data_IF_247688190838
#
_entry.id   IF_247688190838
#
_cell.length_a   1.000
_cell.length_b   1.000
_cell.length_c   1.000
_cell.angle_alpha   90.00
_cell.angle_beta   90.00
_cell.angle_gamma   90.00
#
_symmetry.space_group_name_H-M   'P 1'
#
loop_
_entity.id
_entity.type
_entity.pdbx_description
1 polymer ?
#
# COMPACT_ATOMS: atom_id res chain seq x y z
N UNK A 1 38.61 -10.37 -60.79
CA UNK A 1 39.19 -10.90 -59.42
C UNK A 1 38.69 -10.60 -57.72
N UNK A 2 38.79 -9.15 -57.73
CA UNK A 2 38.43 -8.51 -56.92
C UNK A 2 37.03 -9.62 -55.85
N UNK A 3 36.26 -9.83 -56.58
CA UNK A 3 34.57 -10.14 -55.88
C UNK A 3 34.77 -11.81 -55.08
N UNK A 4 36.17 -12.41 -55.77
CA UNK A 4 35.95 -14.09 -54.54
C UNK A 4 37.17 -13.49 -53.39
N UNK A 5 37.83 -12.48 -53.56
CA UNK A 5 38.50 -12.38 -52.04
C UNK A 5 37.80 -11.96 -51.22
N UNK A 6 36.69 -10.76 -51.75
CA UNK A 6 35.92 -10.46 -50.50
C UNK A 6 34.12 -11.72 -49.93
N UNK A 7 34.49 -12.60 -50.98
CA UNK A 7 33.72 -13.60 -50.16
C UNK A 7 33.98 -14.28 -49.58
N UNK A 8 35.38 -14.89 -49.99
CA UNK A 8 36.59 -15.26 -48.99
C UNK A 8 36.72 -15.24 -47.24
N UNK A 9 36.92 -13.44 -47.27
CA UNK A 9 36.80 -12.63 -46.66
C UNK A 9 35.85 -13.08 -45.45
N UNK A 10 34.34 -13.14 -46.15
CA UNK A 10 33.07 -12.85 -45.21
C UNK A 10 32.85 -14.40 -44.76
N UNK A 11 33.69 -15.42 -45.20
CA UNK A 11 32.84 -16.87 -44.55
C UNK A 11 34.45 -17.36 -43.98
N UNK A 12 35.24 -16.13 -43.56
CA UNK A 12 36.25 -16.51 -42.56
C UNK A 12 36.07 -15.56 -41.24
N UNK A 13 35.19 -14.92 -41.54
CA UNK A 13 35.20 -13.40 -40.28
C UNK A 13 34.08 -13.94 -39.77
N UNK A 14 34.36 -14.56 -38.36
CA UNK A 14 33.29 -14.65 -37.08
C UNK A 14 32.13 -13.87 -36.19
N UNK A 15 32.92 -12.59 -36.36
CA UNK A 15 32.38 -11.54 -35.76
C UNK A 15 30.65 -11.64 -35.93
N UNK A 16 30.38 -11.98 -37.36
CA UNK A 16 28.83 -12.15 -37.58
C UNK A 16 27.95 -13.41 -36.44
N UNK A 17 28.61 -13.99 -36.59
CA UNK A 17 28.11 -15.58 -35.58
C UNK A 17 27.92 -15.21 -33.60
N UNK A 18 28.96 -13.96 -33.30
CA UNK A 18 28.44 -13.35 -31.89
C UNK A 18 27.78 -12.48 -31.93
N UNK A 19 27.57 -11.83 -32.95
CA UNK A 19 26.26 -10.61 -32.96
C UNK A 19 25.28 -11.34 -32.63
N UNK A 20 24.79 -12.72 -34.17
CA UNK A 20 23.86 -13.21 -33.87
C UNK A 20 23.46 -14.19 -32.19
N UNK A 21 24.40 -14.43 -31.73
CA UNK A 21 24.45 -15.13 -30.39
C UNK A 21 23.71 -14.39 -29.30
N UNK A 22 24.74 -13.23 -29.23
CA UNK A 22 23.99 -11.94 -28.52
C UNK A 22 22.77 -11.63 -28.87
N UNK A 23 22.19 -11.61 -29.71
CA UNK A 23 20.69 -11.05 -30.15
C UNK A 23 20.01 -12.00 -29.70
N UNK A 24 20.22 -13.35 -29.52
CA UNK A 24 19.32 -14.13 -28.91
C UNK A 24 19.11 -14.02 -27.48
N UNK A 25 20.09 -13.93 -27.12
CA UNK A 25 20.78 -13.73 -25.44
C UNK A 25 20.25 -12.40 -25.07
N UNK A 26 20.26 -11.44 -25.96
CA UNK A 26 20.12 -9.69 -25.04
C UNK A 26 18.49 -9.76 -24.86
N UNK A 27 17.20 -10.05 -25.52
CA UNK A 27 16.14 -9.94 -25.26
C UNK A 27 15.88 -10.59 -23.56
N UNK A 28 16.48 -11.24 -23.50
CA UNK A 28 15.73 -12.19 -22.04
C UNK A 28 16.96 -11.43 -21.28
N UNK A 29 17.63 -11.20 -21.47
CA UNK A 29 18.87 -10.49 -20.53
C UNK A 29 18.06 -9.36 -20.19
N UNK A 30 17.56 -8.29 -20.90
CA UNK A 30 17.17 -7.43 -20.75
C UNK A 30 16.08 -7.42 -19.87
N UNK A 31 15.41 -8.06 -20.15
CA UNK A 31 13.59 -8.33 -19.30
C UNK A 31 13.86 -9.26 -17.84
N UNK A 32 14.96 -9.74 -17.72
CA UNK A 32 15.61 -9.71 -16.29
C UNK A 32 15.88 -8.80 -15.82
N UNK A 33 16.76 -8.19 -16.01
CA UNK A 33 17.18 -6.57 -15.61
C UNK A 33 16.42 -5.64 -15.69
N UNK A 34 15.11 -5.53 -16.07
CA UNK A 34 13.90 -4.75 -16.18
C UNK A 34 13.30 -5.35 -14.90
N UNK A 35 12.64 -6.91 -15.25
CA UNK A 35 12.38 -7.26 -13.67
C UNK A 35 12.74 -6.60 -12.74
N UNK A 36 14.47 -7.40 -12.35
CA UNK A 36 14.62 -7.19 -10.78
C UNK A 36 14.78 -5.17 -10.57
N UNK A 37 15.17 -4.33 -11.66
CA UNK A 37 15.19 -3.12 -11.48
C UNK A 37 13.33 -2.64 -11.00
N UNK A 38 12.23 -3.30 -11.60
CA UNK A 38 10.80 -3.06 -11.15
C UNK A 38 10.93 -3.70 -9.56
N UNK A 39 11.20 -4.36 -9.35
CA UNK A 39 11.03 -5.00 -7.36
C UNK A 39 11.65 -4.34 -7.03
N UNK A 40 13.12 -4.04 -7.22
CA UNK A 40 14.02 -3.13 -6.21
C UNK A 40 13.39 -1.57 -6.07
N UNK A 41 12.86 -1.42 -7.20
CA UNK A 41 12.28 0.13 -7.04
C UNK A 41 10.46 -0.09 -6.08
N UNK A 42 9.91 -1.60 -6.82
CA UNK A 42 8.84 -1.35 -5.52
C UNK A 42 9.14 -1.57 -4.07
N UNK A 43 10.35 -2.22 -3.37
CA UNK A 43 10.80 -2.74 -2.18
C UNK A 43 10.99 -1.00 -1.67
N UNK A 44 12.31 -0.43 -2.05
CA UNK A 44 12.58 0.35 -1.99
C UNK A 44 11.71 1.61 -1.52
N UNK A 45 10.60 2.01 -2.48
CA UNK A 45 9.56 2.78 -1.80
C UNK A 45 8.38 2.34 -0.94
N UNK A 46 8.15 0.89 -0.56
CA UNK A 46 8.11 0.55 0.67
C UNK A 46 8.70 0.74 1.92
N UNK A 47 9.84 0.26 1.68
CA UNK A 47 10.73 0.72 2.73
C UNK A 47 11.10 2.40 3.62
N UNK A 48 10.97 3.24 2.24
CA UNK A 48 10.25 4.69 2.50
C UNK A 48 9.14 5.33 3.04
N UNK A 49 8.29 4.07 2.51
CA UNK A 49 7.00 4.45 2.87
C UNK A 49 7.31 4.00 4.34
N UNK A 50 7.46 2.88 4.96
CA UNK A 50 7.85 2.30 6.24
C UNK A 50 8.15 3.60 7.29
N UNK A 51 9.21 4.23 6.69
CA UNK A 51 9.86 5.17 7.47
C UNK A 51 9.41 6.45 7.71
N UNK A 52 8.54 6.91 6.28
CA UNK A 52 7.56 7.97 6.64
C UNK A 52 6.36 8.10 8.26
N UNK A 53 5.84 6.65 7.57
CA UNK A 53 4.34 6.13 8.43
C UNK A 53 5.26 5.96 9.32
N UNK A 54 5.80 4.92 10.59
CA UNK A 54 6.72 5.33 11.63
C UNK A 54 6.59 6.67 12.02
N UNK A 55 7.62 7.22 11.93
CA UNK A 55 7.64 8.92 11.67
C UNK A 55 6.53 9.65 12.02
N UNK A 56 5.82 9.45 11.22
CA UNK A 56 4.55 10.37 11.27
C UNK A 56 3.52 9.67 12.40
N UNK A 57 3.88 8.46 12.57
CA UNK A 57 2.88 8.00 13.76
C UNK A 57 3.62 8.07 14.97
N UNK A 58 4.44 8.73 15.63
CA UNK A 58 5.09 8.98 16.41
C UNK A 58 4.90 10.79 17.01
N UNK A 59 4.57 11.81 15.68
CA UNK A 59 4.41 12.58 15.72
C UNK A 59 2.80 12.99 16.05
N UNK A 60 2.05 11.97 15.76
CA UNK A 60 0.52 11.54 15.33
C UNK A 60 0.06 11.43 17.52
N UNK A 61 0.82 10.69 17.96
CA UNK A 61 0.76 10.24 19.38
C UNK A 61 0.46 11.36 20.35
N UNK A 62 1.12 12.67 19.48
CA UNK A 62 1.01 14.04 20.82
C UNK A 62 -0.05 14.49 21.03
N UNK A 63 -0.87 15.34 22.22
CA UNK A 63 -1.84 16.00 22.20
C UNK A 63 -2.25 17.08 20.78
N UNK A 64 -1.25 17.57 20.74
CA UNK A 64 -1.14 18.46 19.43
C UNK A 64 -0.96 18.23 18.13
N UNK A 65 -1.85 16.54 17.90
CA UNK A 65 -1.75 15.89 16.94
C UNK A 65 -3.29 16.14 16.05
N UNK A 66 -4.05 16.50 16.39
CA UNK A 66 -5.50 16.59 15.64
C UNK A 66 -5.38 18.59 14.87
N UNK A 67 -4.19 19.17 15.72
CA UNK A 67 -4.08 20.39 14.89
C UNK A 67 -2.80 20.76 13.94
N UNK A 68 -2.27 19.05 13.94
CA UNK A 68 -1.36 18.94 12.86
C UNK A 68 -1.58 18.08 12.41
N UNK A 69 -2.38 17.66 12.06
CA UNK A 69 -2.31 16.02 11.26
C UNK A 69 -2.11 16.43 10.18
N UNK A 70 -2.85 17.29 8.98
CA UNK A 70 -3.00 17.86 7.64
C UNK A 70 -0.86 18.30 7.55
N UNK A 71 -0.81 18.63 8.31
CA UNK A 71 0.81 18.95 8.11
C UNK A 71 1.59 17.67 8.35
N UNK A 72 1.27 16.83 8.94
CA UNK A 72 2.37 15.47 8.96
C UNK A 72 1.63 14.40 7.33
N UNK A 73 0.30 14.40 7.31
CA UNK A 73 -0.18 13.99 6.13
C UNK A 73 0.68 14.68 5.10
N UNK A 74 0.83 15.61 4.99
CA UNK A 74 1.63 16.83 3.98
C UNK A 74 3.40 16.09 3.75
N UNK A 75 3.50 15.59 5.25
CA UNK A 75 5.08 15.13 4.88
C UNK A 75 5.51 14.07 4.24
N UNK A 76 4.52 12.78 4.39
CA UNK A 76 4.58 11.56 4.12
C UNK A 76 4.48 11.39 2.93
N UNK A 77 3.05 12.34 2.28
CA UNK A 77 2.96 12.31 1.29
C UNK A 77 3.97 13.44 0.39
N UNK A 78 4.87 13.68 0.70
CA UNK A 78 6.24 14.48 0.22
C UNK A 78 7.05 13.55 0.37
N UNK A 79 7.49 13.03 1.45
CA UNK A 79 8.55 12.07 1.39
C UNK A 79 8.04 10.52 0.33
N UNK A 80 7.33 10.22 0.18
CA UNK A 80 6.94 9.06 -1.07
C UNK A 80 6.88 9.87 -2.38
N UNK A 81 6.10 11.02 -2.35
CA UNK A 81 6.56 11.55 -3.80
C UNK A 81 8.25 11.70 -4.60
N UNK A 82 9.05 11.90 -3.72
CA UNK A 82 10.28 11.89 -4.41
C UNK A 82 10.72 10.30 -4.70
N UNK A 83 10.33 9.16 -4.55
CA UNK A 83 10.36 8.37 -5.66
C UNK A 83 9.29 7.36 -6.61
N UNK A 84 8.28 8.34 -6.24
CA UNK A 84 7.21 7.31 -7.37
C UNK A 84 6.61 8.54 -7.97
N UNK A 85 6.41 7.97 -9.51
CA UNK A 85 6.06 8.92 -10.55
C UNK A 85 4.76 10.11 -10.33
N UNK A 86 4.51 11.11 -11.08
CA UNK A 86 3.70 12.35 -10.55
C UNK A 86 2.45 11.86 -10.82
N UNK A 87 1.78 10.71 -11.57
CA UNK A 87 0.68 9.81 -12.05
C UNK A 87 0.35 8.78 -10.83
N UNK A 88 1.35 9.01 -9.76
CA UNK A 88 0.69 8.34 -8.54
C UNK A 88 0.04 8.48 -8.04
N UNK A 89 -0.67 7.67 -7.18
CA UNK A 89 -2.18 8.14 -6.28
C UNK A 89 -1.43 7.89 -4.73
N UNK A 90 -1.59 8.57 -4.12
CA UNK A 90 -1.00 8.63 -2.40
C UNK A 90 -1.91 9.06 -1.41
N UNK A 91 -3.07 7.69 -1.01
CA UNK A 91 -3.84 7.75 -0.15
C UNK A 91 -3.52 7.44 0.98
N UNK A 92 -4.00 8.02 2.16
CA UNK A 92 -3.55 8.22 3.34
C UNK A 92 -4.81 8.04 4.34
N UNK A 93 -5.17 6.50 5.28
CA UNK A 93 -6.34 5.87 5.57
C UNK A 93 -5.92 6.23 7.45
N UNK A 94 -6.61 6.43 8.16
CA UNK A 94 -6.47 6.51 9.82
C UNK A 94 -7.92 5.73 10.46
N UNK A 95 -7.59 4.91 11.01
CA UNK A 95 -8.73 4.50 11.44
C UNK A 95 -8.33 4.57 13.44
N UNK A 96 -9.18 4.96 14.26
CA UNK A 96 -9.41 4.88 15.45
C UNK A 96 -9.94 3.49 16.09
N UNK A 97 -9.49 3.14 16.94
CA UNK A 97 -9.87 1.66 17.72
C UNK A 97 -9.67 2.01 19.64
N UNK A 98 -10.76 1.33 19.70
CA UNK A 98 -10.74 1.38 21.40
C UNK A 98 -9.83 1.14 22.13
N UNK A 99 -9.33 -0.02 21.25
CA UNK A 99 -8.29 -0.79 22.00
C UNK A 99 -7.39 -1.50 20.65
N UNK A 100 -6.15 -1.93 20.93
CA UNK A 100 -5.32 -2.62 19.92
C UNK A 100 -5.58 -4.41 19.44
N UNK A 101 -6.51 -4.80 20.40
CA UNK A 101 -7.93 -6.29 20.06
C UNK A 101 -8.68 -6.20 18.83
N UNK A 102 -9.10 -4.59 18.97
CA UNK A 102 -10.01 -4.30 18.02
C UNK A 102 -9.86 -3.97 16.58
N UNK A 103 -8.29 -4.00 16.25
CA UNK A 103 -8.16 -3.80 14.68
C UNK A 103 -8.30 -4.90 13.76
N UNK A 104 -8.93 -4.84 12.70
CA UNK A 104 -9.31 -5.60 11.91
C UNK A 104 -10.44 -6.23 12.26
N UNK A 105 -11.07 -6.53 13.49
CA UNK A 105 -12.21 -6.89 13.79
C UNK A 105 -13.63 -6.42 13.38
N UNK A 106 -14.41 -7.22 13.31
CA UNK A 106 -15.64 -6.51 12.51
C UNK A 106 -16.73 -6.02 13.73
N UNK A 107 -17.82 -5.23 13.92
CA UNK A 107 -18.78 -5.06 14.53
C UNK A 107 -19.20 -6.32 15.12
N UNK A 108 -19.48 -6.20 16.34
CA UNK A 108 -20.29 -7.37 16.68
C UNK A 108 -21.76 -7.15 16.90
N UNK A 109 -22.44 -8.49 16.26
CA UNK A 109 -23.92 -8.51 16.15
C UNK A 109 -24.25 -9.67 17.04
N UNK A 110 -25.93 -9.89 17.02
CA UNK A 110 -26.62 -10.96 17.63
C UNK A 110 -27.51 -11.68 16.29
N UNK A 111 -26.38 -12.70 15.87
CA UNK A 111 -27.05 -13.51 14.83
C UNK A 111 -28.36 -14.40 15.10
N UNK A 112 -29.40 -13.98 15.50
CA UNK A 112 -30.78 -14.84 15.68
C UNK A 112 -31.16 -16.00 14.89
N UNK A 113 -30.69 -15.68 13.53
CA UNK A 113 -31.50 -16.67 12.20
C UNK A 113 -30.07 -18.08 11.99
N UNK A 114 -28.76 -17.58 12.52
CA UNK A 114 -28.10 -18.20 12.18
C UNK A 114 -27.25 -18.66 10.85
N UNK A 115 -27.42 -17.46 9.84
CA UNK A 115 -27.21 -17.25 9.10
C UNK A 115 -25.55 -17.15 8.74
N UNK A 116 -24.62 -15.99 9.69
CA UNK A 116 -23.62 -16.00 9.68
C UNK A 116 -23.61 -14.30 8.80
N UNK A 117 -24.44 -13.46 8.53
CA UNK A 117 -24.67 -12.33 8.65
C UNK A 117 -25.02 -11.12 8.89
N UNK A 118 -24.60 -10.21 8.92
CA UNK A 118 -25.77 -9.06 9.98
C UNK A 118 -26.99 -8.03 8.52
N UNK A 119 -27.85 -8.95 9.54
CA UNK A 119 -29.66 -9.24 8.09
C UNK A 119 -30.56 -8.91 9.55
N UNK A 120 -32.04 -8.79 8.73
CA UNK A 120 -33.02 -9.20 9.42
C UNK A 120 -33.51 -8.29 10.75
N UNK A 121 -32.79 -7.08 10.80
CA UNK A 121 -33.25 -6.54 11.92
C UNK A 121 -32.47 -6.78 13.02
N UNK A 122 -31.47 -7.90 13.27
CA UNK A 122 -30.57 -8.00 13.96
C UNK A 122 -29.58 -6.75 14.86
N UNK A 123 -29.74 -6.71 16.12
CA UNK A 123 -29.16 -6.08 17.11
C UNK A 123 -27.52 -5.88 16.96
N UNK A 124 -26.83 -5.23 16.80
CA UNK A 124 -25.37 -4.70 16.19
C UNK A 124 -24.42 -3.65 17.33
N UNK A 125 -23.51 -3.70 17.63
CA UNK A 125 -22.91 -3.21 18.56
C UNK A 125 -22.47 -1.94 17.29
N UNK A 126 -22.81 -0.85 17.66
CA UNK A 126 -21.95 0.36 16.87
C UNK A 126 -20.91 0.98 17.38
N UNK A 127 -19.59 0.40 17.16
CA UNK A 127 -18.59 1.20 17.59
C UNK A 127 -17.71 2.31 17.50
N UNK A 128 -18.23 2.74 15.66
CA UNK A 128 -17.72 3.40 15.18
C UNK A 128 -18.86 4.87 14.66
N UNK A 129 -20.45 5.08 15.21
CA UNK A 129 -21.14 5.74 15.30
C UNK A 129 -21.83 6.10 14.03
N UNK A 130 -21.38 5.18 12.89
CA UNK A 130 -21.98 5.55 11.62
C UNK A 130 -23.38 4.97 11.02
N UNK A 131 -24.19 4.66 12.38
CA UNK A 131 -25.34 3.25 12.19
C UNK A 131 -25.40 2.62 11.09
N UNK A 132 -24.03 1.61 10.74
CA UNK A 132 -24.12 0.92 9.90
C UNK A 132 -23.94 -0.38 10.43
N UNK A 133 -23.69 -1.31 10.19
CA UNK A 133 -22.68 -2.78 10.95
C UNK A 133 -21.86 -2.99 9.35
N UNK A 134 -20.25 -2.67 10.12
CA UNK A 134 -19.22 -2.69 9.56
C UNK A 134 -17.93 -3.81 9.96
N UNK A 135 -17.39 -4.54 8.79
CA UNK A 135 -16.50 -5.51 9.06
C UNK A 135 -15.27 -5.48 9.24
N UNK A 136 -14.65 -3.71 9.75
CA UNK A 136 -13.63 -2.99 10.35
C UNK A 136 -14.78 -2.06 11.46
N UNK A 137 -14.56 -2.45 12.57
CA UNK A 137 -15.17 -1.19 14.06
C UNK A 137 -14.30 -0.45 14.11
N UNK A 138 -13.81 0.09 13.51
CA UNK A 138 -12.41 1.05 13.42
C UNK A 138 -13.54 2.63 12.97
N UNK A 139 -13.26 3.68 13.81
CA UNK A 139 -13.62 5.01 13.44
C UNK A 139 -12.54 5.88 12.68
N UNK A 140 -13.07 6.54 11.48
CA UNK A 140 -12.11 7.35 10.09
C UNK A 140 -11.53 8.47 11.64
N UNK A 141 -10.29 8.79 11.47
CA UNK A 141 -9.53 9.90 11.94
C UNK A 141 -8.45 9.21 13.19
N UNK A 142 -7.99 10.24 13.74
CA UNK A 142 -6.99 9.49 14.57
C UNK A 142 -7.96 9.68 16.05
N UNK A 143 -8.98 9.15 16.44
CA UNK A 143 -9.79 9.17 17.25
C UNK A 143 -9.47 10.07 18.86
N UNK A 144 -9.39 9.81 20.04
CA UNK A 144 -9.32 10.61 21.11
C UNK A 144 -7.89 9.72 21.78
N UNK A 145 -8.06 10.19 23.22
CA UNK A 145 -7.23 10.05 24.47
C UNK A 145 -7.58 8.36 24.56
N UNK A 146 -5.96 7.27 24.53
CA UNK A 146 -5.74 6.28 25.00
C UNK A 146 -6.13 5.45 23.24
N UNK A 147 -6.73 5.99 22.31
CA UNK A 147 -7.29 5.10 21.46
C UNK A 147 -6.19 4.33 20.84
N UNK A 148 -6.18 3.20 20.43
CA UNK A 148 -5.35 2.84 19.12
C UNK A 148 -5.59 2.92 17.71
N UNK A 149 -4.55 3.43 17.17
CA UNK A 149 -4.66 4.50 15.73
C UNK A 149 -4.05 3.06 14.48
N UNK A 150 -4.61 2.70 13.88
CA UNK A 150 -4.44 2.21 12.49
C UNK A 150 -3.87 3.14 11.58
N UNK A 151 -2.64 3.62 11.06
CA UNK A 151 -2.03 4.61 10.09
C UNK A 151 -1.75 4.01 9.15
N UNK A 152 -2.73 4.16 7.99
CA UNK A 152 -1.85 2.95 6.69
C UNK A 152 -1.65 4.28 5.44
N UNK A 153 -0.85 4.17 4.80
CA UNK A 153 -0.85 4.40 3.46
C UNK A 153 -0.55 3.64 2.41
N UNK A 154 -1.55 3.87 1.60
CA UNK A 154 -1.72 3.23 -0.09
C UNK A 154 -1.17 4.09 -0.67
N UNK A 155 0.24 3.60 -1.74
CA UNK A 155 0.46 4.22 -3.16
C UNK A 155 -0.03 3.31 -4.03
N UNK A 156 -0.74 3.84 -5.35
CA UNK A 156 -0.69 3.23 -6.56
C UNK A 156 0.22 3.88 -7.54
N UNK A 157 0.96 3.34 -8.47
CA UNK A 157 1.48 3.83 -9.68
C UNK A 157 1.71 2.74 -10.71
N UNK A 158 1.53 3.04 -12.08
CA UNK A 158 1.89 2.27 -12.79
C UNK A 158 3.93 1.70 -12.98
N UNK A 159 3.58 0.40 -13.84
CA UNK A 159 5.04 0.06 -13.55
C UNK A 159 5.88 0.40 -14.55
N UNK A 160 7.34 0.65 -13.73
CA UNK A 160 8.81 1.85 -14.19
C UNK A 160 8.54 1.23 -16.31
N UNK A 161 8.65 -0.26 -16.35
CA UNK A 161 9.12 -0.87 -17.81
C UNK A 161 7.61 -1.94 -17.79
N UNK A 162 6.90 -2.06 -19.35
CA UNK A 162 5.98 -1.58 -19.70
C UNK A 162 6.09 -4.04 -20.30
N UNK A 163 7.24 -4.37 -19.59
CA UNK A 163 7.04 -5.78 -19.35
C UNK A 163 5.99 -6.93 -18.92
N UNK A 164 5.08 -5.84 -18.01
CA UNK A 164 4.14 -6.35 -17.45
C UNK A 164 3.19 -7.31 -17.96
N UNK A 165 2.95 -7.05 -19.11
CA UNK A 165 1.85 -7.39 -20.44
C UNK A 165 2.78 -9.07 -21.02
N UNK A 166 3.67 -8.88 -20.96
CA UNK A 166 4.57 -10.31 -21.02
C UNK A 166 4.51 -11.02 -19.81
N UNK A 167 4.82 -10.62 -18.53
CA UNK A 167 5.04 -11.74 -17.43
C UNK A 167 3.56 -11.86 -16.93
N UNK A 168 2.65 -11.49 -17.68
CA UNK A 168 0.87 -11.63 -16.71
C UNK A 168 1.08 -10.92 -15.72
N UNK A 169 1.94 -9.91 -15.14
CA UNK A 169 1.77 -8.90 -14.31
C UNK A 169 0.25 -7.57 -14.16
N UNK A 170 -0.04 -7.59 -13.33
CA UNK A 170 -0.96 -5.94 -13.52
C UNK A 170 0.14 -5.20 -13.85
N UNK A 171 -0.73 -4.17 -14.63
CA UNK A 171 -0.05 -2.87 -14.83
C UNK A 171 0.26 -2.02 -13.73
N UNK A 172 -0.80 -1.92 -12.67
CA UNK A 172 -0.50 -0.80 -11.91
C UNK A 172 0.23 -2.03 -10.03
N UNK A 173 1.32 -1.52 -9.77
CA UNK A 173 1.68 -1.52 -8.12
C UNK A 173 0.99 -0.60 -7.50
N UNK A 174 0.60 -1.63 -6.67
CA UNK A 174 -0.07 -0.99 -5.14
C UNK A 174 0.54 -1.78 -4.13
N UNK A 175 1.07 -0.56 -3.36
CA UNK A 175 1.73 -0.73 -1.93
C UNK A 175 0.67 -0.43 -0.90
N UNK A 176 1.15 -1.34 0.32
CA UNK A 176 1.23 -0.79 1.55
C UNK A 176 1.60 -0.40 2.60
N UNK A 177 1.55 0.13 3.31
CA UNK A 177 2.65 0.52 4.49
C UNK A 177 1.36 0.89 5.56
N UNK A 178 1.19 0.08 6.74
CA UNK A 178 0.67 0.14 7.96
C UNK A 178 1.77 0.73 9.21
N UNK A 179 1.15 1.20 10.47
CA UNK A 179 1.73 1.67 11.67
C UNK A 179 0.24 1.71 12.45
N UNK A 180 0.93 0.85 13.86
CA UNK A 180 -0.08 1.46 14.53
C UNK A 180 0.58 2.33 15.86
N UNK A 181 -0.67 2.81 16.19
CA UNK A 181 0.39 3.84 17.65
C UNK A 181 -1.04 3.55 18.35
N UNK A 182 -0.28 3.98 19.94
CA UNK A 182 -1.35 4.40 20.50
C UNK A 182 -1.40 6.02 21.33
N UNK A 183 -2.66 6.88 21.35
CA UNK A 183 -2.65 8.35 21.79
C UNK A 183 -2.46 8.70 23.22
N UNK A 184 -1.68 9.61 23.30
CA UNK A 184 -1.34 9.86 24.82
C UNK A 184 -2.39 9.93 25.95
N UNK A 185 -2.30 9.36 27.28
CA UNK A 185 -3.45 9.95 27.98
C UNK A 185 -3.95 10.86 28.40
N UNK A 186 -4.07 11.83 27.67
CA UNK A 186 -4.13 13.11 27.77
C UNK A 186 -5.93 13.86 28.50
N UNK A 187 -6.35 12.70 28.31
CA UNK A 187 -7.90 12.87 28.68
C UNK A 187 -8.44 11.20 29.14
N UNK A 188 -9.87 11.19 29.64
CA UNK A 188 -10.52 10.29 29.53
C UNK A 188 -11.11 9.08 28.59
N UNK A 189 -10.62 8.33 28.18
CA UNK A 189 -11.31 7.83 26.30
C UNK A 189 -12.76 7.42 26.01
N UNK A 190 -13.24 7.84 25.40
CA UNK A 190 -14.64 8.08 25.10
C UNK A 190 -15.28 6.34 25.04
N UNK A 191 -16.03 5.72 26.22
CA UNK A 191 -16.48 4.43 25.98
C UNK A 191 -18.39 4.34 25.34
N UNK A 192 -18.56 5.81 24.83
CA UNK A 192 -19.71 5.67 24.40
C UNK A 192 -19.96 4.18 23.28
N UNK A 193 -21.08 3.46 24.34
CA UNK A 193 -21.08 2.33 23.25
C UNK A 193 -22.63 2.69 22.48
N UNK A 194 -22.70 2.67 21.20
CA UNK A 194 -23.83 2.59 20.61
C UNK A 194 -24.13 1.13 19.89
N UNK A 195 -25.41 1.63 19.29
CA UNK A 195 -26.48 0.20 19.00
C UNK A 195 -27.21 0.20 17.87
N UNK A 196 -27.33 -0.43 17.15
CA UNK A 196 -28.10 -0.04 15.60
C UNK A 196 -28.77 -1.45 15.42
N UNK A 197 -29.68 -1.61 14.75
CA UNK A 197 -29.94 -2.72 13.46
C UNK A 197 -29.60 -3.23 12.50
N UNK A 198 -29.18 -4.01 12.09
CA UNK A 198 -28.55 -4.76 10.12
C UNK A 198 -29.57 -4.67 9.49
N UNK A 199 -29.32 -4.28 8.46
CA UNK A 199 -30.38 -4.03 7.29
C UNK A 199 -30.46 -5.06 6.07
#
# INVERSE_FOLDING_TARGET
>A
MIRAAFLSRLGRNNDGATLTEFAFVAPILILMIMGVFDMAHSQYTTALMNGAIQKAGRDLTLESAGSSESTIDAKVISEVRIVVPDSATVTLEKLSHFDFEDIGEAEEYADNNGDGACNDNEPFVDSNGNGQWDANRGETGIGGARDAVLYTAVVKYPRLFPMYGLAGLPQDVELRASTVLRNQPYDQQDITVNTGNCS
#
